data_IF_247447260282
#
_entry.id   IF_247447260282
#
_cell.length_a   1.000
_cell.length_b   1.000
_cell.length_c   1.000
_cell.angle_alpha   90.00
_cell.angle_beta   90.00
_cell.angle_gamma   90.00
#
_symmetry.space_group_name_H-M   'P 1'
#
loop_
_entity.id
_entity.type
_entity.pdbx_description
1 polymer ?
#
# COMPACT_ATOMS: atom_id res chain seq x y z
N UNK A 1 26.74 53.84 -10.18
CA UNK A 1 27.38 54.04 -9.14
C UNK A 1 26.45 53.02 -8.43
N UNK A 2 26.79 51.66 -7.76
CA UNK A 2 26.01 50.74 -7.44
C UNK A 2 26.14 51.49 -5.71
N UNK A 3 25.44 51.57 -4.64
CA UNK A 3 25.50 51.70 -3.59
C UNK A 3 25.92 50.70 -2.56
N UNK A 4 26.50 50.78 -1.68
CA UNK A 4 27.47 49.89 -0.90
C UNK A 4 26.44 49.36 0.09
N UNK A 5 25.43 49.65 0.24
CA UNK A 5 23.96 49.34 0.92
C UNK A 5 23.27 48.52 0.17
N UNK A 6 23.35 48.53 -0.48
CA UNK A 6 22.57 47.55 -2.12
C UNK A 6 23.39 46.16 -2.33
N UNK A 7 24.35 46.11 -1.74
CA UNK A 7 25.39 45.34 -1.82
C UNK A 7 25.24 44.76 -0.80
N UNK A 8 25.80 45.16 0.42
CA UNK A 8 24.86 44.11 1.49
C UNK A 8 24.21 43.53 1.74
N UNK A 9 23.29 44.29 1.52
CA UNK A 9 21.75 43.46 1.53
C UNK A 9 21.49 42.55 0.50
N UNK A 10 22.12 42.37 -0.77
CA UNK A 10 21.70 41.41 -1.91
C UNK A 10 23.01 40.13 -1.53
N UNK A 11 24.24 40.62 -0.41
CA UNK A 11 24.95 39.44 0.00
C UNK A 11 24.43 38.58 1.00
N UNK A 12 23.82 39.93 2.19
CA UNK A 12 22.67 38.87 3.27
C UNK A 12 22.09 38.02 2.40
N UNK A 13 21.11 38.21 1.44
CA UNK A 13 20.50 37.56 0.48
C UNK A 13 20.80 36.37 0.20
N UNK A 14 22.42 36.27 -0.23
CA UNK A 14 23.15 35.25 -0.84
C UNK A 14 23.15 34.22 -0.13
N UNK A 15 23.84 34.58 0.99
CA UNK A 15 23.99 33.40 2.35
C UNK A 15 22.58 33.21 2.89
N UNK A 16 21.48 33.97 2.39
CA UNK A 16 20.43 32.76 2.99
C UNK A 16 19.90 31.91 1.68
N UNK A 17 20.49 31.72 0.39
CA UNK A 17 19.73 30.91 -0.90
C UNK A 17 18.80 31.99 -1.51
N UNK A 18 18.71 32.84 -1.13
CA UNK A 18 17.37 33.45 -1.53
C UNK A 18 17.72 35.08 -2.99
N UNK A 19 18.99 34.60 -3.55
CA UNK A 19 19.22 35.10 -4.83
C UNK A 19 19.28 34.82 -6.46
N UNK A 20 18.82 35.49 -7.63
CA UNK A 20 18.80 35.05 -8.60
C UNK A 20 20.22 35.11 -9.07
N UNK A 21 20.04 34.59 -10.09
CA UNK A 21 21.25 34.46 -11.12
C UNK A 21 21.55 35.88 -11.44
N UNK A 22 20.96 36.62 -11.99
CA UNK A 22 21.12 38.04 -12.06
C UNK A 22 21.95 38.85 -11.34
N UNK A 23 21.68 38.49 -9.98
CA UNK A 23 21.74 39.30 -8.87
C UNK A 23 23.26 38.58 -8.33
N UNK A 24 23.38 37.48 -8.33
CA UNK A 24 24.33 36.86 -8.17
C UNK A 24 25.87 36.84 -9.16
N UNK A 25 25.54 37.35 -10.44
CA UNK A 25 26.34 38.10 -11.74
C UNK A 25 26.73 39.41 -11.18
N UNK A 26 25.69 40.22 -10.41
CA UNK A 26 26.21 41.55 -9.95
C UNK A 26 27.10 41.54 -8.86
N UNK A 27 26.93 40.37 -8.08
CA UNK A 27 27.94 40.39 -6.48
C UNK A 27 29.15 40.13 -7.19
N UNK A 28 29.30 39.33 -8.09
CA UNK A 28 30.61 38.40 -8.96
C UNK A 28 31.26 39.76 -9.75
N UNK A 29 30.71 40.64 -10.44
CA UNK A 29 30.84 42.20 -10.56
C UNK A 29 31.82 42.58 -10.05
N UNK A 30 31.10 42.86 -8.73
CA UNK A 30 31.32 43.79 -7.80
C UNK A 30 32.39 43.60 -7.45
N UNK A 31 32.16 42.28 -6.90
CA UNK A 31 33.67 41.58 -5.67
C UNK A 31 35.13 41.53 -7.21
N UNK A 32 34.50 41.48 -8.46
CA UNK A 32 35.69 41.21 -8.96
C UNK A 32 36.42 42.89 -9.48
N UNK A 33 35.75 43.68 -9.15
CA UNK A 33 36.13 44.96 -9.69
C UNK A 33 37.33 45.72 -8.52
N UNK A 34 38.48 46.29 -9.06
CA UNK A 34 39.42 46.94 -7.96
C UNK A 34 39.10 48.12 -7.01
N UNK A 35 37.79 48.33 -7.03
CA UNK A 35 37.49 49.11 -6.16
C UNK A 35 36.43 48.70 -5.17
N UNK A 36 36.77 47.95 -4.00
CA UNK A 36 36.11 47.93 -3.26
C UNK A 36 36.14 48.11 -1.84
N UNK A 37 35.16 48.84 -1.24
CA UNK A 37 34.62 49.42 0.08
C UNK A 37 35.33 48.70 1.09
N UNK A 38 36.22 49.32 2.12
CA UNK A 38 37.41 48.83 2.67
C UNK A 38 36.10 47.64 3.98
N UNK A 39 34.65 47.72 4.02
CA UNK A 39 34.39 47.26 4.87
C UNK A 39 33.51 45.97 4.43
N UNK A 40 33.60 45.75 3.22
CA UNK A 40 32.99 44.60 2.48
C UNK A 40 34.66 43.84 1.62
N UNK A 41 35.87 43.85 2.60
CA UNK A 41 37.10 43.80 1.72
C UNK A 41 37.18 41.73 2.20
N UNK A 42 36.89 42.11 3.84
CA UNK A 42 36.25 40.75 4.13
C UNK A 42 35.75 39.37 3.30
N UNK A 43 35.10 40.49 3.21
CA UNK A 43 33.45 39.32 2.63
C UNK A 43 33.28 39.12 1.00
N UNK A 44 34.28 39.78 0.70
CA UNK A 44 35.23 39.48 -0.81
C UNK A 44 35.85 38.09 -0.99
N UNK A 45 36.56 38.17 0.11
CA UNK A 45 38.06 36.77 0.29
C UNK A 45 36.37 35.37 0.94
N UNK A 46 36.01 35.68 1.27
CA UNK A 46 34.69 34.45 1.66
C UNK A 46 33.61 34.29 0.12
N UNK A 47 33.71 35.73 -0.09
CA UNK A 47 32.26 35.32 -1.40
C UNK A 47 33.50 34.52 -2.43
N UNK A 48 34.58 34.84 -2.62
CA UNK A 48 35.49 34.30 -3.97
C UNK A 48 35.84 32.99 -3.56
N UNK A 49 35.98 33.01 -2.34
CA UNK A 49 36.52 31.18 -2.12
C UNK A 49 35.16 30.32 -2.13
N UNK A 50 33.47 30.87 -2.42
CA UNK A 50 32.38 30.20 -2.12
C UNK A 50 32.14 29.84 -3.66
N UNK A 51 32.74 30.98 -4.93
CA UNK A 51 32.37 30.81 -6.20
C UNK A 51 33.16 29.33 -6.39
N UNK A 52 32.24 28.87 -7.04
CA UNK A 52 32.75 27.03 -7.37
C UNK A 52 33.48 27.33 -8.24
N UNK A 53 34.85 26.69 -8.02
CA UNK A 53 35.38 26.64 -9.02
C UNK A 53 34.80 25.55 -9.99
N UNK A 54 35.39 25.50 -10.94
CA UNK A 54 35.31 24.33 -11.83
C UNK A 54 36.02 22.86 -11.45
N UNK A 55 35.75 22.11 -10.93
CA UNK A 55 36.28 20.84 -9.89
C UNK A 55 35.77 19.62 -11.05
N UNK A 56 36.64 19.17 -11.61
CA UNK A 56 36.26 18.35 -12.52
C UNK A 56 35.60 16.94 -11.90
N UNK A 57 34.45 17.07 -11.65
CA UNK A 57 33.31 15.78 -11.67
C UNK A 57 34.40 14.58 -11.67
N UNK A 58 34.88 13.52 -10.60
CA UNK A 58 35.15 12.63 -11.07
C UNK A 58 34.28 11.51 -11.42
N UNK A 59 34.90 10.84 -12.78
CA UNK A 59 34.35 9.71 -13.69
C UNK A 59 33.37 9.03 -12.53
N UNK A 60 32.13 8.68 -13.43
CA UNK A 60 31.59 7.70 -12.47
C UNK A 60 30.96 8.05 -11.08
N UNK A 61 30.66 9.46 -10.65
CA UNK A 61 30.58 9.99 -9.70
C UNK A 61 28.70 9.88 -9.65
N UNK A 62 28.04 9.88 -10.66
CA UNK A 62 26.69 10.57 -10.89
C UNK A 62 26.08 8.67 -10.95
N UNK A 63 26.70 8.09 -11.28
CA UNK A 63 26.72 6.70 -11.55
C UNK A 63 26.33 6.39 -10.20
N UNK A 64 27.58 6.13 -8.89
CA UNK A 64 27.99 6.09 -7.76
C UNK A 64 26.51 6.66 -6.93
N UNK A 65 26.56 7.68 -6.81
CA UNK A 65 25.18 8.43 -6.51
C UNK A 65 23.68 7.72 -6.61
N UNK A 66 23.06 7.49 -7.88
CA UNK A 66 22.68 6.95 -8.62
C UNK A 66 22.16 6.02 -7.77
N UNK A 67 22.98 4.63 -7.85
CA UNK A 67 23.13 4.06 -7.43
C UNK A 67 22.37 3.40 -5.84
N UNK A 68 23.69 4.55 -4.89
CA UNK A 68 23.43 4.82 -3.57
C UNK A 68 21.71 5.22 -3.56
N UNK A 69 21.55 6.26 -4.10
CA UNK A 69 19.81 6.56 -3.30
C UNK A 69 18.97 5.08 -4.06
N UNK A 70 19.16 4.28 -5.22
CA UNK A 70 18.34 3.39 -5.35
C UNK A 70 18.58 1.90 -4.52
N UNK A 71 19.17 2.00 -4.08
CA UNK A 71 19.47 1.18 -2.79
C UNK A 71 18.68 1.77 -1.76
N UNK A 72 19.17 2.61 -0.76
CA UNK A 72 17.88 3.32 -0.02
C UNK A 72 16.68 3.05 -0.54
N UNK A 73 15.80 3.27 -1.84
CA UNK A 73 14.76 3.58 -2.13
C UNK A 73 13.77 1.69 -1.97
N UNK A 74 15.02 1.13 -2.31
CA UNK A 74 14.35 -0.12 -2.31
C UNK A 74 14.62 -1.15 -0.60
N UNK A 75 15.67 -0.66 0.20
CA UNK A 75 15.33 -0.90 1.57
C UNK A 75 14.50 -0.26 2.32
N UNK A 76 14.09 1.21 1.71
CA UNK A 76 12.71 1.42 2.67
C UNK A 76 11.07 0.54 2.09
N UNK A 77 11.14 0.57 1.09
CA UNK A 77 10.12 -0.38 0.61
C UNK A 77 10.01 -1.55 0.83
N UNK A 78 11.20 -2.27 1.19
CA UNK A 78 11.28 -3.81 1.67
C UNK A 78 11.01 -3.92 3.25
N UNK A 79 11.57 -3.07 4.01
CA UNK A 79 11.19 -3.15 5.35
C UNK A 79 9.78 -3.13 5.59
N UNK A 80 9.14 -1.82 4.78
CA UNK A 80 8.00 -1.57 5.01
C UNK A 80 6.55 -2.93 5.21
N UNK A 81 7.39 -3.34 3.74
CA UNK A 81 6.25 -4.86 3.52
C UNK A 81 6.43 -5.39 4.50
N UNK A 82 7.60 -6.25 4.88
CA UNK A 82 8.05 -7.37 6.21
C UNK A 82 7.27 -6.71 7.33
N UNK A 83 7.30 -5.53 7.70
CA UNK A 83 6.68 -5.07 9.39
C UNK A 83 4.94 -5.03 9.12
N UNK A 84 4.81 -4.92 7.69
CA UNK A 84 3.36 -4.89 7.73
C UNK A 84 2.29 -6.53 7.79
N UNK A 85 2.91 -7.01 7.60
CA UNK A 85 2.94 -8.75 7.30
C UNK A 85 2.99 -9.26 8.44
N UNK A 86 4.28 -9.39 9.27
CA UNK A 86 4.58 -9.51 10.53
C UNK A 86 3.49 -9.71 11.82
N UNK A 87 2.61 -7.85 11.74
CA UNK A 87 2.18 -7.92 12.45
C UNK A 87 1.09 -8.16 12.26
N UNK A 88 0.08 -7.80 11.11
CA UNK A 88 -0.57 -8.74 10.55
C UNK A 88 -1.56 -10.21 10.85
N UNK A 89 -0.38 -10.99 10.62
CA UNK A 89 -0.41 -12.07 10.99
C UNK A 89 -0.62 -12.72 12.55
N UNK A 90 0.24 -11.83 13.79
CA UNK A 90 -0.39 -11.89 15.09
C UNK A 90 -1.60 -11.69 15.39
N UNK A 91 -1.95 -9.88 14.88
CA UNK A 91 -3.27 -9.63 14.92
C UNK A 91 -4.56 -10.66 14.79
N UNK A 92 -4.26 -11.33 13.25
CA UNK A 92 -5.39 -12.39 12.86
C UNK A 92 -5.36 -13.65 13.65
N UNK A 93 -4.39 -13.66 14.30
CA UNK A 93 -4.50 -14.56 14.91
C UNK A 93 -5.09 -14.83 16.46
N UNK A 94 -4.96 -13.45 17.04
CA UNK A 94 -5.72 -12.84 18.40
C UNK A 94 -7.08 -13.24 18.02
N UNK A 95 -7.31 -12.33 16.65
CA UNK A 95 -8.77 -12.11 16.40
C UNK A 95 -9.31 -13.65 15.99
N UNK A 96 -8.71 -14.90 15.32
CA UNK A 96 -9.18 -15.84 14.59
C UNK A 96 -9.80 -17.09 16.27
N UNK A 97 -9.10 -16.40 17.82
CA UNK A 97 -9.01 -17.48 18.84
C UNK A 97 -10.39 -16.30 19.44
N UNK A 98 -10.44 -15.03 19.11
CA UNK A 98 -11.33 -14.48 20.16
C UNK A 98 -12.75 -14.97 18.95
N UNK A 99 -12.93 -14.88 17.83
CA UNK A 99 -14.09 -15.74 17.10
C UNK A 99 -14.10 -16.68 17.50
N UNK A 100 -13.14 -17.54 17.71
CA UNK A 100 -13.68 -19.13 18.33
C UNK A 100 -13.94 -19.51 19.21
N UNK A 101 -13.60 -18.58 20.56
CA UNK A 101 -14.32 -18.48 22.04
C UNK A 101 -16.10 -17.63 21.74
N UNK A 102 -16.23 -16.38 21.00
CA UNK A 102 -17.42 -16.20 20.97
C UNK A 102 -18.63 -17.12 20.01
N UNK A 103 -17.79 -17.65 18.82
CA UNK A 103 -18.79 -18.87 17.96
C UNK A 103 -19.16 -20.31 19.39
N UNK A 104 -18.45 -20.06 20.08
CA UNK A 104 -18.39 -21.62 20.74
C UNK A 104 -19.61 -21.31 21.93
N UNK A 105 -19.06 -19.92 22.62
CA UNK A 105 -19.79 -19.52 23.20
C UNK A 105 -21.36 -19.14 22.95
N UNK A 106 -21.57 -18.71 21.32
CA UNK A 106 -22.91 -18.48 21.23
C UNK A 106 -23.49 -20.02 20.83
N UNK A 107 -23.14 -21.06 20.51
CA UNK A 107 -23.79 -22.33 20.08
C UNK A 107 -23.79 -22.72 21.65
N UNK A 108 -23.10 -22.74 22.34
CA UNK A 108 -23.89 -23.45 24.18
C UNK A 108 -24.96 -22.73 24.49
N UNK A 109 -25.06 -21.27 24.56
CA UNK A 109 -25.74 -20.16 24.74
C UNK A 109 -27.39 -20.57 24.11
N UNK A 110 -27.12 -20.80 22.73
CA UNK A 110 -28.26 -21.18 22.18
C UNK A 110 -28.66 -22.67 22.46
N UNK A 111 -27.82 -23.43 22.39
CA UNK A 111 -28.08 -24.93 23.26
C UNK A 111 -28.96 -24.76 24.56
N UNK A 112 -28.40 -24.47 25.59
CA UNK A 112 -29.29 -24.01 26.49
C UNK A 112 -30.28 -23.15 26.82
N UNK A 113 -30.52 -22.52 26.07
CA UNK A 113 -31.82 -21.64 25.27
C UNK A 113 -33.30 -22.49 24.69
N UNK A 114 -32.10 -24.11 23.82
CA UNK A 114 -33.49 -24.78 23.39
C UNK A 114 -32.97 -25.62 24.26
N UNK A 115 -34.82 -25.89 25.38
CA UNK A 115 -35.14 -26.90 26.23
C UNK A 115 -35.06 -28.42 24.85
N UNK A 116 -34.51 -29.18 25.95
CA UNK A 116 -34.47 -30.50 25.08
C UNK A 116 -35.48 -30.96 24.55
N UNK A 117 -35.69 -30.87 23.10
CA UNK A 117 -36.37 -31.57 22.46
C UNK A 117 -36.13 -32.98 22.19
N UNK A 118 -36.90 -33.46 23.22
CA UNK A 118 -37.19 -34.99 22.71
C UNK A 118 -37.28 -35.32 21.44
N UNK A 119 -36.18 -36.07 21.02
CA UNK A 119 -36.73 -36.44 19.12
C UNK A 119 -37.85 -36.93 18.75
N UNK A 120 -39.01 -36.17 18.51
CA UNK A 120 -40.06 -36.87 18.30
C UNK A 120 -39.84 -37.32 17.02
N UNK A 121 -40.11 -38.69 17.02
CA UNK A 121 -40.05 -39.28 15.64
C UNK A 121 -41.21 -38.81 14.52
N UNK A 122 -40.69 -38.14 13.61
CA UNK A 122 -41.97 -37.70 12.58
C UNK A 122 -42.74 -38.68 12.38
N UNK A 123 -43.07 -39.63 12.08
CA UNK A 123 -44.26 -40.90 12.42
C UNK A 123 -43.84 -41.65 13.77
N UNK A 124 -45.24 -41.91 14.47
CA UNK A 124 -45.72 -42.28 15.28
C UNK A 124 -45.55 -44.22 14.80
N UNK A 125 -45.64 -44.75 13.56
CA UNK A 125 -45.46 -45.59 12.83
C UNK A 125 -44.51 -45.92 11.71
N UNK A 126 -43.87 -47.31 11.84
CA UNK A 126 -42.89 -47.59 10.64
C UNK A 126 -43.55 -47.77 9.44
N UNK A 127 -44.59 -48.45 9.16
CA UNK A 127 -45.45 -48.58 8.18
C UNK A 127 -45.45 -47.15 7.53
N UNK A 128 -45.85 -46.27 8.16
CA UNK A 128 -46.58 -45.12 7.26
C UNK A 128 -45.49 -44.40 6.88
N UNK A 129 -44.07 -43.79 7.61
CA UNK A 129 -42.73 -43.53 7.35
C UNK A 129 -42.02 -44.15 5.99
N UNK A 130 -42.26 -45.73 6.16
CA UNK A 130 -42.12 -46.68 4.86
C UNK A 130 -42.58 -45.93 3.72
N UNK A 131 -44.25 -45.87 3.46
CA UNK A 131 -44.91 -45.29 2.51
C UNK A 131 -44.54 -44.19 1.88
N UNK A 132 -44.38 -43.69 3.00
CA UNK A 132 -43.95 -41.91 2.38
C UNK A 132 -42.80 -41.80 1.63
N UNK A 133 -41.48 -42.15 2.54
CA UNK A 133 -40.90 -42.58 1.77
C UNK A 133 -40.35 -43.30 0.37
N UNK A 134 -41.05 -44.54 -0.01
CA UNK A 134 -41.10 -44.67 -1.18
C UNK A 134 -41.96 -44.02 -1.87
N UNK A 135 -42.93 -43.43 -1.61
CA UNK A 135 -43.63 -42.46 -2.28
C UNK A 135 -42.71 -41.05 -2.88
N UNK A 136 -41.68 -40.39 -2.12
CA UNK A 136 -40.82 -40.10 -2.29
C UNK A 136 -39.96 -39.97 -3.46
N UNK A 137 -39.76 -41.64 -3.27
CA UNK A 137 -38.09 -41.88 -4.13
C UNK A 137 -39.17 -42.55 -5.97
N UNK A 138 -40.29 -42.66 -5.17
CA UNK A 138 -41.03 -43.15 -6.77
C UNK A 138 -40.92 -42.09 -7.44
N UNK A 139 -41.36 -40.79 -6.98
CA UNK A 139 -41.72 -39.49 -7.29
C UNK A 139 -40.48 -38.47 -7.82
N UNK A 140 -39.24 -38.60 -7.24
CA UNK A 140 -38.14 -38.49 -7.21
C UNK A 140 -37.58 -39.15 -8.95
N UNK A 141 -37.97 -40.57 -8.65
CA UNK A 141 -37.35 -41.63 -9.92
C UNK A 141 -38.35 -41.21 -11.40
N UNK A 142 -39.53 -41.26 -11.39
CA UNK A 142 -40.49 -40.11 -12.17
C UNK A 142 -39.88 -39.57 -13.04
N UNK A 143 -39.54 -38.07 -11.92
CA UNK A 143 -38.61 -36.70 -12.17
C UNK A 143 -37.23 -37.04 -12.86
N UNK A 144 -36.69 -37.95 -12.84
CA UNK A 144 -35.70 -38.37 -12.86
C UNK A 144 -35.94 -38.90 -14.92
N UNK A 145 -36.59 -39.91 -14.90
CA UNK A 145 -37.04 -40.52 -16.27
C UNK A 145 -37.34 -39.41 -17.05
N UNK A 146 -38.40 -38.70 -16.32
CA UNK A 146 -38.69 -36.83 -17.20
C UNK A 146 -37.65 -36.51 -17.74
N UNK A 147 -36.72 -36.15 -17.18
CA UNK A 147 -35.36 -35.33 -17.51
C UNK A 147 -34.35 -36.18 -18.49
N UNK A 148 -34.41 -37.67 -18.17
CA UNK A 148 -33.55 -38.44 -19.32
C UNK A 148 -34.44 -38.49 -20.59
N UNK A 149 -35.29 -38.86 -20.16
CA UNK A 149 -35.90 -38.62 -22.01
C UNK A 149 -36.56 -37.22 -22.69
N UNK A 150 -36.76 -36.00 -21.91
CA UNK A 150 -36.57 -35.19 -22.73
C UNK A 150 -34.85 -34.54 -23.25
N UNK A 151 -33.83 -35.31 -22.61
CA UNK A 151 -32.47 -34.59 -22.76
C UNK A 151 -32.54 -35.70 -24.26
N UNK A 152 -32.84 -36.95 -24.54
CA UNK A 152 -32.93 -37.92 -25.22
C UNK A 152 -33.70 -37.24 -26.59
N UNK A 153 -34.85 -36.79 -26.38
CA UNK A 153 -35.71 -36.45 -27.40
C UNK A 153 -34.63 -35.43 -28.15
N UNK A 154 -34.12 -34.53 -26.96
CA UNK A 154 -33.29 -32.97 -28.07
C UNK A 154 -32.44 -33.69 -28.99
N UNK A 155 -31.50 -34.55 -28.25
CA UNK A 155 -30.48 -34.79 -28.77
C UNK A 155 -30.60 -35.65 -30.38
N UNK A 156 -31.58 -36.68 -29.91
CA UNK A 156 -32.53 -37.18 -31.62
C UNK A 156 -33.03 -35.81 -32.43
N UNK A 157 -33.54 -34.87 -31.78
CA UNK A 157 -33.92 -34.07 -33.15
C UNK A 157 -32.97 -33.21 -33.03
N UNK A 158 -31.80 -33.14 -32.88
CA UNK A 158 -30.81 -32.30 -32.95
C UNK A 158 -30.05 -33.03 -34.01
N UNK A 159 -30.19 -34.42 -34.34
CA UNK A 159 -29.34 -35.25 -35.32
C UNK A 159 -30.28 -35.42 -36.47
N UNK A 160 -31.01 -35.03 -36.38
CA UNK A 160 -31.80 -35.32 -38.16
C UNK A 160 -31.40 -33.44 -38.86
#
# INVERSE_FOLDING_TARGET
MIKTEDIKRLLDRYYDGMTTEEEENTLRTYFNSKDIDANLKEESIFFTALQSSECPTPAGMEERLSRQISQWNILEVTTRHTIRHINLRWVVGIAASLLLLFAAGAIVYQNESKAPQTEQDTYTNTTDAYAETSRALMKFSKTLNKGIDATENITNKTRD
#
